data_IF_262740082741
#
_entry.id   IF_262740082741
#
_cell.length_a   1.000
_cell.length_b   1.000
_cell.length_c   1.000
_cell.angle_alpha   90.00
_cell.angle_beta   90.00
_cell.angle_gamma   90.00
#
_symmetry.space_group_name_H-M   'P 1'
#
loop_
_entity.id
_entity.type
_entity.pdbx_description
1 polymer ?
#
# COMPACT_ATOMS: atom_id res chain seq x y z
N UNK A 1 -3.18 8.04 14.76
CA UNK A 1 -3.50 7.72 13.53
C UNK A 1 -2.67 5.97 13.02
N UNK A 2 -2.78 5.67 12.51
CA UNK A 2 -2.20 3.98 12.35
C UNK A 2 -0.94 4.17 12.20
N UNK A 3 0.26 3.30 13.22
CA UNK A 3 1.23 3.25 12.54
C UNK A 3 2.06 2.18 12.49
N UNK A 4 0.52 1.01 12.31
CA UNK A 4 1.46 -0.50 12.22
C UNK A 4 0.42 -1.33 11.04
N UNK A 5 0.52 -2.15 10.80
CA UNK A 5 -0.34 -3.27 10.27
C UNK A 5 -0.50 -4.32 11.22
N UNK A 6 -2.01 -5.11 10.90
CA UNK A 6 -1.91 -6.13 12.05
C UNK A 6 -2.47 -7.54 10.86
N UNK A 7 -1.92 -7.92 11.14
CA UNK A 7 -2.26 -9.50 10.23
C UNK A 7 -2.39 -10.36 10.96
N UNK A 8 -4.26 -11.17 10.57
CA UNK A 8 -4.21 -12.11 11.37
C UNK A 8 -3.60 -13.51 10.13
N UNK A 9 -2.68 -13.97 11.12
CA UNK A 9 -2.36 -15.89 11.27
C UNK A 9 -3.07 -16.98 11.27
N UNK A 10 -3.81 -17.13 10.64
CA UNK A 10 -4.50 -18.77 11.08
C UNK A 10 -3.59 -19.91 10.96
N UNK A 11 -3.02 -20.01 11.91
CA UNK A 11 -2.34 -21.44 12.11
C UNK A 11 -3.25 -22.73 12.11
N UNK A 12 -3.80 -23.06 11.24
CA UNK A 12 -4.31 -24.61 10.57
C UNK A 12 -3.54 -25.87 11.20
N UNK A 13 -3.37 -26.27 12.23
CA UNK A 13 -2.96 -27.30 12.20
C UNK A 13 -3.71 -28.64 11.72
N UNK A 14 -3.06 -29.32 10.56
CA UNK A 14 -3.79 -30.15 9.50
C UNK A 14 -2.95 -31.18 10.35
N UNK A 15 -3.79 -31.51 11.40
CA UNK A 15 -4.34 -33.50 12.15
C UNK A 15 -5.01 -34.14 11.32
N UNK A 16 -4.79 -34.79 10.53
CA UNK A 16 -5.49 -36.32 9.65
C UNK A 16 -6.33 -36.47 10.86
N UNK A 17 -7.19 -36.23 11.46
CA UNK A 17 -8.50 -36.65 12.46
C UNK A 17 -8.90 -37.85 11.58
N UNK A 18 -8.69 -39.18 11.70
CA UNK A 18 -9.51 -40.64 11.76
C UNK A 18 -10.39 -40.45 12.60
N UNK A 19 -11.99 -40.44 12.15
CA UNK A 19 -12.78 -40.61 13.22
C UNK A 19 -13.15 -41.41 14.59
N UNK A 20 -12.85 -40.69 15.41
CA UNK A 20 -13.62 -40.66 16.89
C UNK A 20 -13.81 -39.59 17.58
N UNK A 21 -15.36 -40.02 18.06
CA UNK A 21 -16.29 -38.86 18.46
C UNK A 21 -15.95 -38.18 20.53
N UNK A 22 -15.21 -37.46 20.20
CA UNK A 22 -15.26 -36.02 21.01
C UNK A 22 -14.60 -34.50 20.14
N UNK A 23 -16.12 -33.97 19.95
CA UNK A 23 -15.64 -32.46 19.73
C UNK A 23 -15.23 -31.86 20.65
N UNK A 24 -14.18 -31.63 20.99
CA UNK A 24 -13.82 -30.30 21.94
C UNK A 24 -13.80 -29.38 21.13
N UNK A 25 -14.13 -28.23 21.17
CA UNK A 25 -14.07 -27.32 19.97
C UNK A 25 -12.41 -26.56 20.77
N UNK A 26 -11.09 -27.27 19.88
CA UNK A 26 -10.06 -26.94 19.83
C UNK A 26 -10.56 -25.58 19.12
N UNK A 27 -10.68 -24.19 19.86
CA UNK A 27 -10.72 -22.79 19.60
C UNK A 27 -9.13 -22.88 19.06
N UNK A 28 -8.47 -21.77 18.19
CA UNK A 28 -7.01 -22.61 17.75
C UNK A 28 -7.09 -20.97 18.17
N UNK A 29 -6.07 -20.76 19.85
CA UNK A 29 -5.62 -19.67 20.07
C UNK A 29 -5.23 -18.75 18.47
N UNK A 30 -6.18 -17.30 18.63
CA UNK A 30 -5.60 -16.75 17.54
C UNK A 30 -4.97 -15.62 17.65
N UNK A 31 -3.66 -15.25 17.39
CA UNK A 31 -2.36 -14.83 17.48
C UNK A 31 -2.28 -13.88 16.63
N UNK A 32 -2.45 -12.22 16.39
CA UNK A 32 -2.31 -11.28 15.86
C UNK A 32 -0.58 -10.87 15.78
N UNK A 33 -0.03 -11.15 14.47
CA UNK A 33 1.36 -10.05 14.65
C UNK A 33 1.58 -9.03 13.86
N UNK A 34 1.79 -7.85 14.28
CA UNK A 34 2.19 -6.60 14.45
C UNK A 34 3.34 -6.32 13.67
N UNK A 35 3.05 -5.59 12.56
CA UNK A 35 4.23 -5.40 11.71
C UNK A 35 4.61 -3.75 11.51
N UNK A 36 4.87 -3.44 12.23
CA UNK A 36 5.51 -1.75 12.77
C UNK A 36 6.25 -1.35 11.84
N UNK A 37 5.77 0.18 11.34
CA UNK A 37 6.00 1.23 10.46
C UNK A 37 7.46 1.53 11.28
N UNK A 38 8.59 2.09 9.74
CA UNK A 38 9.43 2.68 10.75
C UNK A 38 9.16 3.78 11.65
N UNK A 39 10.24 4.03 12.49
CA UNK A 39 10.25 4.94 13.36
C UNK A 39 9.83 6.52 12.65
N UNK A 40 8.69 7.61 13.34
CA UNK A 40 7.89 8.12 12.70
C UNK A 40 7.03 8.06 11.58
N UNK A 41 7.09 6.96 10.83
CA UNK A 41 6.33 6.69 9.64
C UNK A 41 4.97 6.25 10.00
N UNK A 42 3.54 6.82 9.84
CA UNK A 42 2.80 6.68 10.16
C UNK A 42 1.46 6.56 8.92
N UNK A 43 0.02 6.23 9.13
CA UNK A 43 -0.82 6.35 7.96
C UNK A 43 -0.83 5.62 6.81
N UNK A 44 -0.28 4.24 6.95
CA UNK A 44 -0.31 3.40 6.19
C UNK A 44 -1.89 3.31 5.70
N UNK A 45 -2.27 3.06 4.44
CA UNK A 45 -3.41 3.24 3.74
C UNK A 45 -3.86 2.15 2.91
N UNK A 46 -3.32 1.78 2.02
CA UNK A 46 -3.36 0.77 0.81
C UNK A 46 -2.26 0.07 0.57
N UNK A 47 -2.18 -1.40 0.29
CA UNK A 47 -1.47 -2.60 0.47
C UNK A 47 -1.32 -3.46 -0.95
N UNK A 48 -0.32 -3.52 -1.49
CA UNK A 48 -0.43 -4.75 -2.97
C UNK A 48 1.04 -5.53 -2.45
N UNK A 49 0.46 -7.10 -2.76
CA UNK A 49 1.39 -8.16 -2.24
C UNK A 49 2.39 -8.46 -3.37
N UNK A 50 3.37 -9.39 -2.94
CA UNK A 50 4.30 -10.20 -4.07
C UNK A 50 3.46 -11.52 -4.11
N UNK A 51 3.17 -12.42 -5.09
CA UNK A 51 2.40 -13.66 -5.05
C UNK A 51 3.15 -14.40 -4.17
N UNK A 52 4.73 -14.70 -4.16
CA UNK A 52 4.92 -15.53 -3.84
C UNK A 52 5.90 -16.11 -2.45
N UNK A 53 6.17 -14.21 -2.27
CA UNK A 53 6.93 -14.23 -1.11
C UNK A 53 6.45 -12.92 -0.32
N UNK A 54 6.24 -12.95 1.41
CA UNK A 54 5.40 -12.31 2.32
C UNK A 54 5.81 -11.11 2.10
N UNK A 55 6.27 -10.21 1.25
CA UNK A 55 6.35 -8.56 0.69
C UNK A 55 5.44 -8.22 0.37
N UNK A 56 5.14 -7.25 0.97
CA UNK A 56 4.14 -6.11 0.16
C UNK A 56 4.61 -4.85 0.13
N UNK A 57 3.98 -3.71 -0.18
CA UNK A 57 3.61 -2.50 -0.47
C UNK A 57 2.98 -1.70 0.57
N UNK A 58 3.35 -0.58 0.70
CA UNK A 58 2.74 0.61 1.15
C UNK A 58 2.53 1.98 1.25
N UNK A 59 1.71 2.65 0.60
CA UNK A 59 1.84 4.03 0.86
C UNK A 59 1.59 4.75 2.71
N UNK A 60 2.62 5.35 2.88
CA UNK A 60 2.38 6.62 4.09
C UNK A 60 1.87 8.38 3.92
N UNK A 61 1.75 8.25 5.28
CA UNK A 61 1.84 9.80 5.70
C UNK A 61 2.51 10.63 4.77
N UNK A 62 3.90 11.00 4.51
CA UNK A 62 4.92 11.42 4.42
C UNK A 62 5.12 11.23 3.02
N UNK A 63 3.95 10.71 2.15
CA UNK A 63 4.23 10.41 0.50
C UNK A 63 5.12 9.22 0.05
N UNK A 64 6.04 8.97 0.87
CA UNK A 64 6.82 7.51 0.47
C UNK A 64 5.85 6.23 0.46
N UNK A 65 6.09 5.54 -0.62
CA UNK A 65 5.91 4.13 -0.72
C UNK A 65 6.62 3.41 -0.25
N UNK A 66 6.71 2.61 0.66
CA UNK A 66 7.70 1.09 1.48
C UNK A 66 7.33 -0.02 1.17
N UNK A 67 8.53 -0.78 1.00
CA UNK A 67 8.36 -2.27 0.68
C UNK A 67 8.83 -2.87 1.67
N UNK A 68 7.91 -3.90 2.14
CA UNK A 68 7.91 -4.65 3.30
C UNK A 68 8.84 -6.13 3.02
N UNK A 69 10.25 -6.43 3.44
CA UNK A 69 11.47 -7.46 3.07
C UNK A 69 11.18 -8.44 3.78
N UNK A 70 10.25 -8.41 4.71
CA UNK A 70 10.55 -10.08 5.97
C UNK A 70 10.76 -8.95 7.26
N UNK A 71 10.57 -10.02 7.92
CA UNK A 71 10.51 -9.64 9.94
C UNK A 71 12.30 -9.37 9.87
N UNK A 72 13.32 -9.50 9.02
CA UNK A 72 14.96 -9.71 9.32
C UNK A 72 15.43 -7.62 9.23
N UNK A 73 14.76 -7.89 7.71
CA UNK A 73 14.60 -6.28 7.32
C UNK A 73 13.94 -5.36 7.52
N UNK A 74 12.59 -5.47 7.84
CA UNK A 74 11.69 -4.28 8.18
C UNK A 74 11.23 -3.86 6.69
N UNK A 75 11.01 -2.25 6.96
CA UNK A 75 10.76 -1.47 5.66
C UNK A 75 11.50 -1.04 5.14
N UNK A 76 11.61 -0.96 4.04
CA UNK A 76 12.56 0.14 2.62
C UNK A 76 11.38 1.07 1.85
N UNK A 77 12.43 2.29 1.76
CA UNK A 77 11.68 3.38 1.13
C UNK A 77 11.98 2.18 -0.54
N UNK A 78 10.82 2.53 -1.34
CA UNK A 78 10.47 1.86 -2.60
C UNK A 78 10.57 3.00 -3.46
N UNK A 79 9.85 3.89 -3.36
CA UNK A 79 9.85 5.13 -4.14
C UNK A 79 8.65 6.34 -3.48
N UNK A 80 8.60 7.06 -4.91
CA UNK A 80 7.54 8.19 -4.11
C UNK A 80 6.85 8.96 -5.42
N UNK A 81 5.94 9.81 -5.02
CA UNK A 81 5.44 10.64 -6.55
C UNK A 81 5.90 12.03 -6.95
N UNK A 82 6.03 12.59 -5.53
CA UNK A 82 6.77 14.09 -5.90
C UNK A 82 7.95 14.09 -6.49
N UNK A 83 8.60 14.45 -7.13
CA UNK A 83 9.45 14.87 -8.05
C UNK A 83 10.85 15.21 -6.96
N UNK A 84 10.58 16.11 -6.13
CA UNK A 84 11.51 17.62 -5.44
C UNK A 84 11.17 17.04 -3.81
N UNK A 85 10.78 16.05 -3.69
CA UNK A 85 10.06 15.83 -2.42
C UNK A 85 11.65 16.22 -1.26
N UNK A 86 11.32 16.80 -0.49
CA UNK A 86 12.22 17.61 0.56
C UNK A 86 11.83 16.22 2.06
N UNK A 87 13.62 15.71 1.96
CA UNK A 87 13.06 14.98 3.31
C UNK A 87 12.83 15.54 4.54
N UNK A 88 13.87 16.76 4.97
CA UNK A 88 13.55 17.59 6.18
C UNK A 88 12.05 17.77 6.08
N UNK A 89 11.29 18.14 5.53
CA UNK A 89 9.99 18.99 4.92
C UNK A 89 8.88 17.49 5.62
N UNK A 90 9.19 16.30 4.54
CA UNK A 90 8.01 15.11 4.47
C UNK A 90 8.44 14.17 5.51
N UNK A 91 10.28 13.60 5.83
CA UNK A 91 10.00 12.53 6.20
C UNK A 91 9.01 12.47 7.91
N UNK A 92 8.17 12.01 8.14
CA UNK A 92 7.64 12.28 9.93
C UNK A 92 6.52 12.96 9.58
N UNK A 93 6.03 13.69 8.37
CA UNK A 93 4.90 14.14 8.63
C UNK A 93 3.32 13.18 8.39
N UNK A 94 2.15 13.90 9.46
CA UNK A 94 0.87 12.97 9.74
C UNK A 94 -0.07 13.49 8.65
N UNK A 95 -0.62 12.33 9.11
CA UNK A 95 -1.65 12.48 7.92
C UNK A 95 -2.96 13.31 8.31
N UNK A 96 -2.65 13.86 9.43
CA UNK A 96 -3.64 14.99 10.06
C UNK A 96 -3.50 16.26 9.12
N UNK A 97 -2.28 16.69 8.76
CA UNK A 97 -1.72 18.06 8.08
C UNK A 97 -0.73 17.02 6.64
N UNK A 98 -2.27 16.85 5.49
CA UNK A 98 -1.03 16.35 4.13
C UNK A 98 -0.75 17.58 3.60
N UNK A 99 0.42 17.34 3.30
CA UNK A 99 1.54 18.53 2.50
C UNK A 99 1.58 17.74 1.09
N UNK A 100 0.98 18.50 0.41
CA UNK A 100 1.43 18.89 -1.12
C UNK A 100 2.34 18.02 -1.99
N UNK A 101 3.62 19.26 -1.12
CA UNK A 101 4.90 19.44 -1.35
C UNK A 101 5.20 17.39 -1.57
N UNK A 102 5.05 16.79 -0.31
CA UNK A 102 5.52 15.08 -0.18
C UNK A 102 4.97 14.07 -1.07
N UNK A 103 3.32 14.67 -1.48
CA UNK A 103 2.53 13.62 -2.51
C UNK A 103 1.93 13.03 -1.09
N UNK A 104 1.05 12.12 -1.33
CA UNK A 104 0.19 10.96 -0.77
C UNK A 104 -0.13 9.34 -1.30
N UNK A 105 0.13 8.72 -1.21
CA UNK A 105 0.36 7.11 -2.29
C UNK A 105 -1.17 6.95 -1.24
N UNK A 106 -1.97 6.59 -1.95
CA UNK A 106 -4.14 5.93 -1.14
C UNK A 106 -4.20 4.94 -2.26
N UNK A 107 -3.27 4.99 -3.03
CA UNK A 107 -3.59 3.09 -3.58
C UNK A 107 -2.73 2.94 -4.44
N UNK A 108 -2.79 1.29 -4.45
CA UNK A 108 -2.03 0.65 -5.14
C UNK A 108 -2.31 -0.86 -5.49
N UNK A 109 -2.07 -1.38 -6.97
CA UNK A 109 -2.22 -2.38 -7.32
C UNK A 109 -0.42 -3.00 -7.93
N UNK A 110 -0.31 -4.87 -7.55
CA UNK A 110 1.13 -4.92 -8.42
C UNK A 110 0.59 -5.55 -9.57
N UNK A 111 0.91 -5.64 -10.51
CA UNK A 111 0.77 -6.49 -11.91
C UNK A 111 1.39 -7.33 -11.74
N UNK A 112 1.31 -8.39 -11.15
CA UNK A 112 2.46 -9.73 -10.76
C UNK A 112 2.90 -10.13 -12.12
N UNK A 113 2.39 -9.91 -13.44
CA UNK A 113 3.83 -10.75 -14.92
C UNK A 113 4.97 -9.88 -15.03
N UNK A 114 4.14 -7.89 -14.74
CA UNK A 114 5.66 -7.32 -14.95
C UNK A 114 6.32 -6.68 -13.98
N UNK A 115 5.88 -7.18 -12.66
CA UNK A 115 6.52 -6.48 -11.90
C UNK A 115 6.03 -5.03 -11.62
N UNK A 116 5.02 -4.19 -12.20
CA UNK A 116 4.58 -2.85 -12.05
C UNK A 116 3.47 -2.57 -11.15
N UNK A 117 4.40 -1.65 -10.56
CA UNK A 117 3.25 -1.06 -9.22
C UNK A 117 2.88 0.05 -9.82
N UNK A 118 1.11 0.02 -9.98
CA UNK A 118 0.41 1.12 -10.31
C UNK A 118 0.11 1.52 -9.05
N UNK A 119 0.06 2.99 -8.90
CA UNK A 119 -0.17 4.03 -7.67
C UNK A 119 -0.99 4.88 -8.09
N UNK A 120 -2.44 5.03 -6.72
CA UNK A 120 -2.52 6.64 -7.15
C UNK A 120 -1.96 7.10 -6.17
N UNK A 121 -1.37 8.82 -6.19
CA UNK A 121 -1.37 9.89 -5.25
C UNK A 121 -2.21 10.79 -5.34
N UNK A 122 -2.76 11.25 -4.34
CA UNK A 122 -4.01 11.86 -3.51
C UNK A 122 -3.45 13.30 -4.25
N UNK A 123 -2.09 13.75 -4.88
CA UNK A 123 -1.39 15.34 -5.78
C UNK A 123 -0.95 14.83 -6.93
N UNK A 124 -0.70 14.15 -7.22
CA UNK A 124 0.26 13.79 -8.20
C UNK A 124 -0.57 12.63 -9.35
N UNK A 125 -1.59 12.47 -9.12
CA UNK A 125 -2.60 11.69 -9.66
C UNK A 125 -2.45 9.94 -9.95
N UNK A 126 -2.06 9.38 -11.28
CA UNK A 126 -2.27 8.07 -11.37
C UNK A 126 -0.85 8.17 -11.98
N UNK A 127 -0.16 6.88 -11.38
CA UNK A 127 0.99 6.57 -12.18
C UNK A 127 1.96 4.99 -11.60
N UNK A 128 2.90 4.86 -12.20
CA UNK A 128 3.23 3.45 -12.17
C UNK A 128 5.15 3.14 -11.42
N UNK A 129 5.43 2.58 -10.75
CA UNK A 129 6.41 2.37 -10.86
C UNK A 129 6.99 0.66 -11.18
N UNK A 130 8.53 1.17 -11.69
CA UNK A 130 8.86 -0.46 -12.57
C UNK A 130 9.41 -1.30 -11.08
N UNK A 131 10.14 -2.66 -11.27
CA UNK A 131 10.78 -3.07 -10.25
C UNK A 131 11.70 -2.84 -9.32
N UNK A 132 12.59 -1.79 -9.72
CA UNK A 132 13.25 -0.88 -8.77
C UNK A 132 13.19 0.27 -8.39
N UNK A 133 11.41 0.61 -8.19
CA UNK A 133 10.91 1.80 -7.42
C UNK A 133 11.31 3.14 -7.90
N UNK A 134 11.23 4.12 -7.18
CA UNK A 134 12.08 5.72 -7.35
C UNK A 134 10.72 6.33 -7.34
N UNK A 135 11.07 7.18 -8.53
CA UNK A 135 10.15 8.52 -9.08
C UNK A 135 8.91 7.40 -9.71
N UNK A 136 7.64 8.16 -9.18
CA UNK A 136 6.43 7.06 -10.05
C UNK A 136 6.41 8.14 -11.36
N UNK A 137 6.17 7.34 -12.33
CA UNK A 137 5.95 7.52 -13.77
C UNK A 137 4.65 8.00 -13.86
N UNK A 138 4.26 9.12 -14.04
CA UNK A 138 3.28 9.54 -13.85
C UNK A 138 2.26 9.64 -15.37
N UNK A 139 0.88 8.61 -14.95
CA UNK A 139 0.60 8.20 -16.23
C UNK A 139 -0.87 8.78 -16.65
N UNK A 140 -1.78 9.25 -15.54
CA UNK A 140 -2.45 10.51 -15.75
C UNK A 140 -3.06 11.15 -14.94
N UNK A 141 -3.37 12.75 -14.88
CA UNK A 141 -3.68 13.38 -13.95
C UNK A 141 -4.81 13.88 -14.13
N UNK A 142 -6.20 14.13 -15.57
CA UNK A 142 -7.01 14.03 -15.37
C UNK A 142 -7.97 13.53 -16.54
N UNK A 143 -9.12 13.01 -16.53
CA UNK A 143 -9.90 12.56 -17.55
C UNK A 143 -11.28 13.00 -17.80
N UNK A 144 -11.39 13.49 -19.18
CA UNK A 144 -12.53 14.48 -20.15
C UNK A 144 -12.26 15.69 -19.47
N UNK A 145 -11.04 16.35 -19.41
CA UNK A 145 -10.87 17.98 -18.91
C UNK A 145 -11.16 18.12 -17.46
N UNK A 146 -11.16 16.93 -16.45
CA UNK A 146 -11.40 17.47 -15.23
C UNK A 146 -9.88 17.25 -14.53
N UNK A 147 -9.37 17.42 -14.33
CA UNK A 147 -8.28 17.24 -13.33
C UNK A 147 -8.74 16.23 -11.94
N UNK A 148 -7.73 15.58 -11.62
CA UNK A 148 -8.04 14.58 -10.34
C UNK A 148 -8.25 15.14 -9.21
N UNK A 149 -8.42 14.87 -8.60
CA UNK A 149 -8.39 15.83 -6.88
C UNK A 149 -8.45 14.92 -5.76
N UNK A 150 -8.65 13.95 -5.78
CA UNK A 150 -8.37 12.18 -4.84
C UNK A 150 -7.79 11.17 -4.95
N UNK A 151 -7.41 10.95 -6.21
CA UNK A 151 -7.08 9.46 -6.27
C UNK A 151 -6.56 8.51 -5.27
N UNK A 152 -7.77 7.40 -5.42
CA UNK A 152 -7.47 6.43 -4.44
C UNK A 152 -7.74 5.51 -4.68
N UNK A 153 -8.47 4.48 -5.28
CA UNK A 153 -8.22 2.76 -5.34
C UNK A 153 -7.91 2.94 -6.34
N UNK A 154 -7.30 1.64 -6.89
CA UNK A 154 -6.27 1.30 -7.91
C UNK A 154 -6.52 -0.37 -7.84
N UNK A 155 -7.01 -1.25 -9.06
CA UNK A 155 -6.97 -2.75 -9.18
C UNK A 155 -6.58 -2.94 -10.63
N UNK A 156 -5.87 -3.98 -10.63
CA UNK A 156 -5.29 -4.78 -12.55
C UNK A 156 -5.62 -5.67 -12.43
N UNK A 157 -6.25 -5.98 -13.76
CA UNK A 157 -7.08 -7.24 -14.44
C UNK A 157 -5.31 -8.18 -14.75
N UNK A 158 -4.86 -8.87 -13.66
CA UNK A 158 -3.91 -9.40 -14.47
C UNK A 158 -3.61 -10.42 -15.98
N UNK A 159 -5.11 -10.93 -16.17
CA UNK A 159 -4.64 -11.49 -17.55
C UNK A 159 -4.57 -10.51 -18.70
N UNK A 160 -5.43 -9.56 -18.49
CA UNK A 160 -5.16 -8.51 -19.84
C UNK A 160 -4.02 -7.12 -18.96
N UNK A 161 -3.91 -7.28 -17.96
CA UNK A 161 -3.07 -6.22 -17.51
C UNK A 161 -3.77 -4.50 -17.61
N UNK A 162 -5.14 -4.45 -18.11
CA UNK A 162 -6.19 -3.69 -17.74
C UNK A 162 -6.31 -3.00 -16.41
N UNK A 163 -5.81 -1.61 -15.76
CA UNK A 163 -5.81 -1.01 -14.94
C UNK A 163 -7.10 0.02 -14.54
N UNK A 164 -8.00 -0.47 -13.12
CA UNK A 164 -8.63 0.33 -13.11
C UNK A 164 -8.23 1.47 -12.03
N UNK A 165 -9.43 2.41 -11.80
CA UNK A 165 -8.29 3.42 -10.90
C UNK A 165 -9.91 4.46 -10.22
N UNK A 166 -10.02 4.95 -9.13
CA UNK A 166 -10.78 5.93 -8.74
C UNK A 166 -9.95 7.27 -8.70
N UNK A 167 -11.23 8.37 -9.05
CA UNK A 167 -10.68 9.84 -7.98
C UNK A 167 -11.87 9.71 -7.65
N UNK A 168 -11.70 9.82 -6.13
CA UNK A 168 -12.63 9.43 -5.02
C UNK A 168 -13.97 11.13 -4.75
N UNK A 169 -13.34 12.13 -5.23
CA UNK A 169 -14.29 13.45 -5.95
C UNK A 169 -13.13 14.08 -6.37
N UNK A 170 -14.69 15.21 -7.20
CA UNK A 170 -13.86 16.12 -8.22
C UNK A 170 -14.38 17.40 -8.15
N UNK A 171 -14.65 17.49 -6.44
CA UNK A 171 -14.06 19.00 -5.55
C UNK A 171 -13.88 19.09 -4.75
N UNK A 172 -13.75 18.23 -3.58
CA UNK A 172 -12.37 17.82 -2.52
C UNK A 172 -11.23 17.10 -2.79
N UNK A 173 -10.38 17.55 -2.20
CA UNK A 173 -9.20 17.05 -2.01
C UNK A 173 -9.37 16.64 -0.59
N UNK A 174 -7.73 16.06 0.09
CA UNK A 174 -7.31 15.77 0.96
C UNK A 174 -7.02 16.60 2.15
N UNK A 175 -7.18 17.61 2.04
CA UNK A 175 -6.44 19.17 2.56
C UNK A 175 -7.27 19.63 3.27
#
# INVERSE_FOLDING_TARGET
MATNFMFLRIKTKTTLVILFCFLSPIVSAISFTKIRLPKNATGPEALAFELTIPRFFTGIADGRILKYLGPTIGFEEFGFAAPNRPKSVCDGTETANPNPVCGRPLGMALHHRTNQLYVCDAFFGFGVLGPRGGLVTQLSIAADGEPYRFCNGVDVHQPTGNVYFTDASSIFDIT
#
